data_IF_029635494586
#
_entry.id   IF_029635494586
#
_cell.length_a   1.000
_cell.length_b   1.000
_cell.length_c   1.000
_cell.angle_alpha   90.00
_cell.angle_beta   90.00
_cell.angle_gamma   90.00
#
_symmetry.space_group_name_H-M   'P 1'
#
loop_
_entity.id
_entity.type
_entity.pdbx_description
1 polymer ?
#
# COMPACT_ATOMS: atom_id res chain seq x y z
N UNK A 1 8.97 -18.72 21.19
CA UNK A 1 9.07 -18.47 23.07
C UNK A 1 7.18 -18.76 23.13
N UNK A 2 6.64 -19.00 23.75
CA UNK A 2 5.30 -19.31 24.26
C UNK A 2 5.18 -17.90 25.14
N UNK A 3 3.78 -17.27 24.90
CA UNK A 3 3.65 -16.37 26.30
C UNK A 3 2.49 -16.34 26.74
N UNK A 4 2.37 -16.13 28.44
CA UNK A 4 1.16 -16.62 29.02
C UNK A 4 0.15 -15.54 28.78
N UNK A 5 -0.65 -15.59 27.56
CA UNK A 5 -1.45 -14.81 27.06
C UNK A 5 -2.40 -16.18 26.19
N UNK A 6 -3.85 -15.78 26.11
CA UNK A 6 -4.74 -16.72 25.59
C UNK A 6 -4.20 -16.18 24.03
N UNK A 7 -4.54 -17.49 22.90
CA UNK A 7 -4.75 -17.42 21.76
C UNK A 7 -6.21 -17.30 21.16
N UNK A 8 -6.12 -16.49 20.04
CA UNK A 8 -7.36 -15.63 19.49
C UNK A 8 -7.11 -14.06 19.26
N UNK A 9 -8.13 -13.22 18.58
CA UNK A 9 -8.19 -12.08 18.52
C UNK A 9 -8.45 -11.07 19.46
N UNK A 10 -9.01 -11.57 20.37
CA UNK A 10 -9.63 -10.82 21.40
C UNK A 10 -8.38 -10.82 22.55
N UNK A 11 -7.33 -11.43 22.60
CA UNK A 11 -5.88 -11.30 23.07
C UNK A 11 -5.06 -10.82 22.13
N UNK A 12 -5.26 -9.93 21.31
CA UNK A 12 -3.96 -9.68 20.18
C UNK A 12 -3.30 -8.79 20.81
N UNK A 13 -3.84 -7.62 21.46
CA UNK A 13 -3.17 -6.30 22.18
C UNK A 13 -2.14 -7.02 23.43
N UNK A 14 -2.86 -8.05 24.39
CA UNK A 14 -2.10 -8.15 25.02
C UNK A 14 -0.86 -9.41 25.04
N UNK A 15 -1.16 -9.58 23.56
CA UNK A 15 -0.03 -10.24 22.80
C UNK A 15 0.73 -9.80 22.33
N UNK A 16 0.65 -8.70 22.17
CA UNK A 16 1.77 -7.31 21.59
C UNK A 16 2.36 -6.85 22.88
N UNK A 17 1.95 -6.45 23.13
CA UNK A 17 2.48 -5.68 24.78
C UNK A 17 3.16 -6.89 25.41
N UNK A 18 3.06 -7.79 25.77
CA UNK A 18 3.93 -9.43 26.36
C UNK A 18 4.75 -9.36 25.29
N UNK A 19 5.06 -9.43 23.72
CA UNK A 19 6.02 -9.49 23.22
C UNK A 19 6.61 -8.65 23.30
N UNK A 20 6.28 -7.62 23.16
CA UNK A 20 7.19 -5.91 23.26
C UNK A 20 7.81 -5.90 25.29
N UNK A 21 7.40 -6.20 25.91
CA UNK A 21 7.64 -6.42 27.71
C UNK A 21 8.84 -7.44 27.03
N UNK A 22 8.60 -8.95 26.77
CA UNK A 22 9.74 -9.79 26.88
C UNK A 22 11.08 -9.32 25.66
N UNK A 23 10.78 -8.59 24.34
CA UNK A 23 11.92 -8.13 24.13
C UNK A 23 12.86 -6.74 25.05
N UNK A 24 11.72 -6.04 25.12
CA UNK A 24 12.37 -5.31 26.08
C UNK A 24 13.41 -5.80 27.37
N UNK A 25 12.72 -6.94 28.06
CA UNK A 25 13.41 -7.21 29.45
C UNK A 25 14.32 -8.54 28.64
N UNK A 26 14.47 -8.93 27.60
CA UNK A 26 15.57 -9.85 27.02
C UNK A 26 16.66 -9.53 26.06
N UNK A 27 16.57 -8.31 25.12
CA UNK A 27 16.89 -8.24 24.14
C UNK A 27 16.93 -6.44 23.98
N UNK A 28 16.36 -5.41 24.60
CA UNK A 28 16.63 -4.16 24.43
C UNK A 28 18.02 -3.56 24.21
N UNK A 29 18.94 -3.93 24.66
CA UNK A 29 20.24 -3.49 24.22
C UNK A 29 21.18 -4.21 23.04
N UNK A 30 20.30 -5.44 22.29
CA UNK A 30 20.70 -6.79 21.29
C UNK A 30 20.73 -5.80 20.06
N UNK A 31 19.34 -5.00 19.89
CA UNK A 31 18.95 -4.41 18.50
C UNK A 31 18.51 -3.19 18.48
N UNK A 32 18.29 -2.45 17.39
CA UNK A 32 18.45 -1.51 17.16
C UNK A 32 16.78 -0.91 16.95
N UNK A 33 16.33 -2.15 16.19
CA UNK A 33 14.73 -2.15 15.98
C UNK A 33 14.22 -3.04 15.97
N UNK A 34 12.46 -3.12 16.64
CA UNK A 34 11.77 -4.60 16.61
C UNK A 34 10.66 -3.96 16.18
N UNK A 35 10.64 -5.23 14.89
CA UNK A 35 9.62 -5.30 14.13
C UNK A 35 8.16 -6.59 14.55
N UNK A 36 6.91 -5.81 14.91
CA UNK A 36 6.19 -6.81 14.59
C UNK A 36 4.75 -6.82 13.58
N UNK A 37 4.99 -8.54 12.83
CA UNK A 37 4.71 -8.64 12.00
C UNK A 37 3.48 -9.72 12.06
N UNK A 38 2.58 -9.96 11.10
CA UNK A 38 1.37 -11.15 11.27
C UNK A 38 1.99 -11.86 10.27
N UNK A 39 1.34 -13.41 10.85
CA UNK A 39 1.72 -14.55 10.24
C UNK A 39 1.56 -14.37 8.53
N UNK A 40 0.77 -13.63 7.99
CA UNK A 40 0.39 -13.65 6.72
C UNK A 40 0.59 -12.23 6.07
N UNK A 41 1.70 -11.76 7.02
CA UNK A 41 2.83 -10.51 6.90
C UNK A 41 3.72 -10.80 5.37
N UNK A 42 3.67 -10.53 4.89
CA UNK A 42 5.65 -10.85 3.70
C UNK A 42 6.46 -9.51 3.75
N UNK A 43 7.26 -9.53 4.19
CA UNK A 43 8.71 -8.34 4.55
C UNK A 43 9.70 -8.94 3.76
N UNK A 44 10.29 -7.76 3.24
CA UNK A 44 11.12 -7.56 2.53
C UNK A 44 12.52 -6.63 3.33
N UNK A 45 13.19 -7.45 4.46
CA UNK A 45 14.25 -6.98 5.46
C UNK A 45 15.16 -6.04 4.41
N UNK A 46 15.83 -6.16 3.74
CA UNK A 46 16.56 -5.61 2.72
C UNK A 46 15.85 -4.04 2.62
N UNK A 47 14.86 -3.45 1.94
CA UNK A 47 14.10 -2.43 2.26
C UNK A 47 13.68 -1.88 3.17
N UNK A 48 13.49 -2.75 4.61
CA UNK A 48 13.27 -2.65 5.68
C UNK A 48 14.47 -1.92 6.58
N UNK A 49 15.56 -2.13 6.14
CA UNK A 49 17.25 -2.00 6.86
C UNK A 49 17.13 -0.85 6.19
N UNK A 50 17.30 -0.56 4.69
CA UNK A 50 17.55 0.71 3.74
C UNK A 50 16.72 1.34 4.28
N UNK A 51 15.57 1.57 4.68
CA UNK A 51 14.15 2.49 4.97
C UNK A 51 15.14 3.29 6.23
N UNK A 52 15.02 2.61 7.26
CA UNK A 52 15.66 2.65 8.62
C UNK A 52 17.50 3.14 8.81
N UNK A 53 18.16 2.68 7.30
CA UNK A 53 19.05 3.90 7.94
C UNK A 53 19.36 5.07 8.06
N UNK A 54 18.70 5.69 7.65
CA UNK A 54 18.85 7.23 7.82
C UNK A 54 18.22 7.44 9.59
N UNK A 55 17.89 6.78 10.21
CA UNK A 55 17.32 7.09 11.40
C UNK A 55 18.01 6.62 12.32
N UNK A 56 17.87 7.29 13.60
CA UNK A 56 18.47 6.91 15.22
C UNK A 56 17.97 5.94 15.92
N UNK A 57 18.10 4.68 16.55
CA UNK A 57 17.21 3.75 17.02
C UNK A 57 17.42 4.53 18.60
N UNK A 58 17.57 5.76 18.79
CA UNK A 58 17.60 6.63 20.11
C UNK A 58 16.52 7.71 20.24
N UNK A 59 16.33 8.07 18.63
CA UNK A 59 14.97 8.79 18.35
C UNK A 59 13.53 7.97 18.92
N UNK A 60 12.60 8.70 19.56
CA UNK A 60 11.86 8.10 19.98
C UNK A 60 10.22 8.26 18.53
N UNK A 61 10.43 7.16 17.89
CA UNK A 61 10.28 7.12 16.47
C UNK A 61 9.64 5.46 16.14
N UNK A 62 8.80 5.29 15.60
CA UNK A 62 7.86 3.79 15.06
C UNK A 62 7.32 4.54 13.57
N UNK A 63 7.61 2.79 12.95
CA UNK A 63 7.16 3.44 11.50
C UNK A 63 5.83 2.29 10.81
N UNK A 64 5.31 2.54 10.02
CA UNK A 64 4.33 1.37 9.79
C UNK A 64 3.13 2.11 8.42
N UNK A 65 2.20 1.25 8.31
CA UNK A 65 1.54 1.39 7.08
C UNK A 65 0.26 2.43 8.04
N UNK A 66 0.49 4.01 7.79
CA UNK A 66 0.03 4.97 8.67
C UNK A 66 -1.28 5.11 8.41
N UNK A 67 -2.56 4.76 9.12
CA UNK A 67 -3.91 4.96 9.87
C UNK A 67 -4.39 6.19 10.49
N UNK A 68 -5.39 6.69 10.22
CA UNK A 68 -6.19 8.29 11.03
C UNK A 68 -7.23 7.09 11.59
N UNK A 69 -7.55 7.95 13.25
CA UNK A 69 -8.42 8.09 13.73
C UNK A 69 -8.78 8.64 15.30
N UNK A 70 -9.04 10.22 14.67
CA UNK A 70 -8.18 11.42 15.52
C UNK A 70 -9.04 11.81 16.52
N UNK A 71 -9.92 11.17 16.76
CA UNK A 71 -10.72 10.78 18.20
C UNK A 71 -10.24 10.43 19.20
N UNK A 72 -9.07 9.23 18.90
CA UNK A 72 -8.36 8.16 19.73
C UNK A 72 -7.17 8.31 19.81
N UNK A 73 -6.37 8.74 18.39
CA UNK A 73 -4.93 9.20 18.23
C UNK A 73 -5.02 9.68 17.07
N UNK A 74 -4.33 10.94 18.05
CA UNK A 74 -4.66 12.49 16.87
C UNK A 74 -3.12 12.48 15.78
N UNK A 75 -2.47 11.87 16.35
CA UNK A 75 -0.83 11.39 15.43
C UNK A 75 -0.84 10.58 14.34
N UNK A 76 -2.19 9.53 14.65
CA UNK A 76 -2.36 7.82 13.90
C UNK A 76 -1.84 7.22 14.63
N UNK A 77 -2.12 6.16 13.61
CA UNK A 77 -1.36 4.84 14.55
C UNK A 77 -0.59 3.91 13.02
N UNK A 78 -0.22 2.67 13.16
CA UNK A 78 -0.04 2.14 12.97
C UNK A 78 -0.87 0.71 12.35
N UNK A 79 -1.05 0.27 10.76
CA UNK A 79 -1.89 -1.11 10.86
C UNK A 79 -0.87 -2.14 11.54
N UNK A 80 -1.84 -2.95 12.09
CA UNK A 80 -1.01 -4.03 12.51
C UNK A 80 -1.16 -5.11 11.85
N UNK A 81 -2.01 -5.62 10.42
CA UNK A 81 -1.78 -6.77 9.72
C UNK A 81 -0.26 -6.03 8.44
N UNK A 82 0.00 -4.54 8.46
CA UNK A 82 1.26 -4.35 7.70
C UNK A 82 2.08 -4.33 8.32
N UNK A 83 2.28 -4.85 9.78
CA UNK A 83 3.38 -4.56 10.41
C UNK A 83 3.63 -3.09 10.76
N UNK A 84 4.54 -3.08 12.29
CA UNK A 84 5.39 -1.54 12.15
C UNK A 84 6.57 -1.72 13.00
N UNK A 85 7.29 -1.08 12.71
CA UNK A 85 8.53 -1.32 13.62
C UNK A 85 8.83 -0.08 14.74
N UNK A 86 9.54 -0.68 15.82
CA UNK A 86 9.51 0.42 16.81
C UNK A 86 11.01 0.65 16.95
N UNK A 87 11.99 1.83 16.95
CA UNK A 87 13.48 2.08 17.44
C UNK A 87 13.33 1.27 18.70
N UNK A 88 14.77 1.34 19.32
CA UNK A 88 14.92 0.76 20.71
C UNK A 88 13.98 2.02 21.70
N UNK A 89 14.39 3.01 21.76
CA UNK A 89 13.81 4.52 22.21
C UNK A 89 12.48 4.46 22.40
N UNK A 90 11.58 4.05 21.38
CA UNK A 90 10.28 3.87 21.20
C UNK A 90 9.79 2.67 22.13
N UNK A 91 10.63 1.41 21.99
CA UNK A 91 10.58 0.58 22.62
C UNK A 91 10.65 0.06 24.71
N UNK A 92 12.02 0.90 24.55
CA UNK A 92 11.73 1.55 25.91
C UNK A 92 10.90 2.59 26.74
N UNK A 93 10.04 3.35 25.82
CA UNK A 93 9.50 4.39 26.56
C UNK A 93 7.87 3.40 26.46
N UNK A 94 7.93 2.60 25.69
CA UNK A 94 6.32 2.11 26.02
C UNK A 94 6.24 1.20 26.66
N UNK A 95 7.33 0.55 27.65
CA UNK A 95 7.56 -0.19 28.59
C UNK A 95 7.61 0.05 29.77
N UNK A 96 8.60 1.09 29.84
CA UNK A 96 8.76 1.61 31.29
C UNK A 96 7.56 2.83 31.45
N UNK A 97 7.39 3.42 30.51
CA UNK A 97 6.39 4.49 30.82
C UNK A 97 4.73 4.35 30.08
N UNK A 98 4.41 3.56 29.07
CA UNK A 98 3.06 3.21 28.81
C UNK A 98 2.12 2.47 29.56
N UNK A 99 3.58 1.25 29.74
CA UNK A 99 2.62 0.12 29.98
C UNK A 99 2.55 -0.46 32.06
N UNK A 100 3.37 1.20 32.77
CA UNK A 100 3.47 1.47 33.91
C UNK A 100 2.75 2.46 34.60
N UNK A 101 2.75 3.33 33.61
CA UNK A 101 2.00 5.16 34.21
C UNK A 101 1.23 5.62 33.73
N UNK A 102 0.89 4.97 32.27
CA UNK A 102 -0.22 5.87 31.74
C UNK A 102 -1.86 5.17 31.55
N UNK A 103 -2.43 6.26 32.01
CA UNK A 103 -4.20 5.85 31.93
C UNK A 103 -4.49 5.91 30.86
N UNK A 104 -3.98 6.36 29.76
CA UNK A 104 -4.08 6.36 28.39
C UNK A 104 -3.43 4.92 27.63
N UNK A 105 -2.79 4.39 28.75
CA UNK A 105 -2.40 2.82 27.55
C UNK A 105 -2.86 1.51 28.28
N UNK A 106 -4.54 1.39 28.05
CA UNK A 106 -5.44 0.18 28.59
C UNK A 106 -5.27 -1.13 28.32
N UNK A 107 -5.47 -1.90 29.15
CA UNK A 107 -5.38 -3.41 29.14
C UNK A 107 -6.84 -3.47 28.77
N UNK A 108 -7.93 -3.27 28.60
CA UNK A 108 -9.27 -3.60 28.11
C UNK A 108 -9.59 -2.92 26.82
N UNK A 109 -8.85 -2.58 26.09
CA UNK A 109 -9.34 -2.02 24.61
C UNK A 109 -8.58 -2.95 23.28
N UNK A 110 -9.58 -3.59 22.97
CA UNK A 110 -9.04 -4.87 22.17
C UNK A 110 -8.30 -4.50 20.83
N UNK A 111 -8.33 -3.16 19.98
CA UNK A 111 -7.92 -3.08 19.10
C UNK A 111 -6.32 -2.89 18.58
N UNK A 112 -5.59 -3.65 18.72
CA UNK A 112 -3.95 -4.10 19.23
C UNK A 112 -3.33 -2.72 18.24
N UNK A 113 -3.50 -2.58 17.18
CA UNK A 113 -3.06 -1.28 16.72
C UNK A 113 -3.38 -0.07 17.14
N UNK A 114 -4.59 -0.05 17.00
CA UNK A 114 -4.96 1.73 17.84
C UNK A 114 -4.89 1.98 19.08
N UNK A 115 -4.76 0.60 20.20
CA UNK A 115 -4.35 0.71 21.58
C UNK A 115 -2.89 1.20 21.52
N UNK A 116 -2.06 0.63 20.37
CA UNK A 116 -0.20 0.54 20.20
C UNK A 116 -0.26 2.02 20.06
N UNK A 117 -0.76 2.74 19.05
CA UNK A 117 -0.83 4.04 18.75
C UNK A 117 -0.59 5.36 19.91
N UNK A 118 -2.54 4.71 20.53
CA UNK A 118 -2.81 5.68 21.79
C UNK A 118 -1.61 5.24 22.73
N UNK A 119 -0.85 4.17 23.25
CA UNK A 119 -0.16 4.16 23.85
C UNK A 119 1.14 4.94 24.26
N UNK A 120 1.73 4.92 22.72
CA UNK A 120 2.96 5.83 22.42
C UNK A 120 2.66 7.34 21.94
N UNK A 121 1.34 7.43 21.71
CA UNK A 121 0.85 9.05 21.41
C UNK A 121 1.38 9.73 23.35
N UNK A 122 0.96 8.76 24.26
CA UNK A 122 0.96 9.11 25.36
C UNK A 122 2.06 9.42 26.29
N UNK A 123 3.16 8.67 25.45
CA UNK A 123 4.47 8.96 26.24
C UNK A 123 5.44 9.72 25.45
N UNK A 124 5.00 10.37 24.24
CA UNK A 124 5.26 11.02 23.25
C UNK A 124 6.72 10.32 21.92
N UNK A 125 6.11 9.21 21.75
CA UNK A 125 6.72 8.80 20.90
C UNK A 125 5.83 9.12 19.56
N UNK A 126 7.09 9.66 18.38
CA UNK A 126 6.64 10.34 16.89
C UNK A 126 5.74 8.84 15.93
N UNK A 127 4.28 9.11 15.82
CA UNK A 127 4.39 8.21 14.25
C UNK A 127 4.78 8.67 13.03
N UNK A 128 5.45 8.10 12.95
CA UNK A 128 7.08 8.83 11.33
C UNK A 128 6.17 8.48 10.46
N UNK A 129 6.82 9.28 9.14
CA UNK A 129 6.25 8.99 7.74
C UNK A 129 7.19 8.10 7.32
N UNK A 130 6.49 6.84 6.81
CA UNK A 130 7.51 5.58 6.32
C UNK A 130 7.52 5.68 4.85
N UNK A 131 6.46 6.88 3.67
CA UNK A 131 6.23 6.68 2.36
C UNK A 131 8.00 7.51 1.48
N UNK A 132 7.81 6.69 0.09
CA UNK A 132 8.86 7.14 -0.28
C UNK A 132 9.18 8.93 -0.86
N UNK A 133 9.65 9.48 -1.33
CA UNK A 133 10.19 10.98 -2.25
C UNK A 133 8.52 11.05 -2.79
N UNK A 134 8.49 10.14 -3.49
CA UNK A 134 7.13 10.42 -3.84
C UNK A 134 5.71 10.06 -3.46
N UNK A 135 5.88 9.56 -1.81
CA UNK A 135 4.50 9.44 -1.10
C UNK A 135 4.11 8.27 -1.80
N UNK A 136 4.28 7.33 -2.31
CA UNK A 136 4.31 5.90 -2.33
C UNK A 136 4.78 4.90 -0.94
N UNK A 137 3.73 4.68 -0.63
CA UNK A 137 4.02 3.31 0.64
C UNK A 137 4.57 2.68 0.65
N UNK A 138 5.12 2.52 1.85
CA UNK A 138 6.10 0.99 2.08
C UNK A 138 5.71 -0.05 2.59
N UNK A 139 4.74 -0.12 3.77
CA UNK A 139 3.91 -0.49 4.38
C UNK A 139 2.24 -0.85 3.60
N UNK A 140 2.55 -1.85 3.37
CA UNK A 140 1.04 -2.11 2.74
C UNK A 140 -0.01 -3.01 3.50
N UNK A 141 -1.45 -2.65 4.14
CA UNK A 141 -2.08 -3.05 4.24
C UNK A 141 -2.95 -4.36 3.87
N UNK A 142 -2.75 -4.31 2.75
CA UNK A 142 -3.88 -5.19 1.79
C UNK A 142 -2.68 -5.72 0.78
N UNK A 143 -2.76 -6.95 0.07
CA UNK A 143 -1.98 -7.69 -0.81
C UNK A 143 -1.99 -7.46 -1.95
N UNK A 144 -0.48 -7.06 -2.62
CA UNK A 144 -0.17 -6.37 -3.98
C UNK A 144 -1.36 -6.36 -5.05
N UNK A 145 -1.87 -7.09 -5.14
CA UNK A 145 -3.38 -7.62 -6.11
C UNK A 145 -4.44 -6.64 -5.61
N UNK A 146 -4.51 -6.34 -4.65
CA UNK A 146 -5.57 -4.92 -4.26
C UNK A 146 -4.89 -4.01 -4.77
N UNK A 147 -3.38 -3.39 -4.27
CA UNK A 147 -2.95 -2.22 -4.76
C UNK A 147 -2.88 -2.16 -6.36
N UNK A 148 -2.18 -3.11 -6.96
CA UNK A 148 -2.22 -3.03 -8.22
C UNK A 148 -3.27 -2.91 -9.38
N UNK A 149 -4.40 -3.26 -8.92
CA UNK A 149 -5.67 -3.56 -9.88
C UNK A 149 -6.64 -3.08 -9.44
N UNK A 150 -6.47 -2.91 -8.17
CA UNK A 150 -8.19 -2.27 -7.67
C UNK A 150 -8.36 -0.75 -7.90
N UNK A 151 -9.32 -0.05 -9.08
CA UNK A 151 -9.72 1.42 -9.22
C UNK A 151 -10.53 1.74 -8.17
N UNK A 152 -10.14 2.46 -7.55
CA UNK A 152 -11.26 3.73 -6.47
C UNK A 152 -12.71 3.96 -6.82
N UNK A 153 -12.74 3.98 -8.14
CA UNK A 153 -14.20 4.19 -8.76
C UNK A 153 -14.78 3.39 -8.57
N UNK A 154 -14.30 1.64 -8.36
CA UNK A 154 -15.46 0.95 -8.63
C UNK A 154 -15.61 0.65 -6.70
N UNK A 155 -15.18 1.06 -5.73
CA UNK A 155 -15.84 1.03 -4.45
C UNK A 155 -15.29 2.05 -3.81
N UNK A 156 -15.60 3.32 -3.94
CA UNK A 156 -15.03 4.57 -3.35
C UNK A 156 -15.06 4.72 -2.04
N UNK A 157 -16.31 4.32 -1.33
CA UNK A 157 -16.48 3.86 0.07
C UNK A 157 -15.42 2.62 0.95
N UNK A 158 -14.92 2.25 0.11
CA UNK A 158 -13.81 0.98 0.43
C UNK A 158 -13.23 2.08 2.12
N UNK A 159 -12.68 1.00 3.35
CA UNK A 159 -12.67 1.45 3.88
C UNK A 159 -10.96 2.22 4.25
N UNK A 160 -10.26 1.19 3.51
CA UNK A 160 -8.93 1.97 3.42
C UNK A 160 -8.96 3.39 2.97
N UNK A 161 -9.94 4.05 2.40
CA UNK A 161 -9.65 5.50 1.76
C UNK A 161 -9.80 6.35 2.97
N UNK A 162 -10.81 5.73 3.46
CA UNK A 162 -11.40 6.74 4.81
C UNK A 162 -9.85 6.51 5.87
N UNK A 163 -9.52 5.24 6.49
CA UNK A 163 -8.83 5.20 7.49
C UNK A 163 -7.27 5.51 7.03
N UNK A 164 -7.08 5.98 6.14
CA UNK A 164 -5.65 5.92 5.26
C UNK A 164 -5.10 7.15 6.12
N UNK A 165 -4.10 7.49 6.61
CA UNK A 165 -3.95 8.90 7.12
C UNK A 165 -3.55 9.55 5.90
N UNK A 166 -2.70 9.09 4.77
CA UNK A 166 -1.91 9.52 3.41
C UNK A 166 -2.89 9.42 2.27
N UNK A 167 -3.16 10.02 1.30
CA UNK A 167 -3.41 9.98 0.25
C UNK A 167 -3.26 8.30 -0.18
N UNK A 168 -4.50 7.36 -0.59
CA UNK A 168 -3.83 5.65 -0.85
C UNK A 168 -3.61 5.89 -2.71
N UNK A 169 -2.73 5.70 -2.88
CA UNK A 169 -2.34 5.30 -4.32
C UNK A 169 -2.77 4.06 -4.92
N UNK A 170 -3.41 3.87 -5.95
CA UNK A 170 -3.70 2.19 -6.85
C UNK A 170 -2.85 2.20 -8.17
N UNK A 171 -2.80 1.15 -8.40
CA UNK A 171 -2.55 0.64 -9.98
C UNK A 171 -1.02 1.08 -10.19
N UNK A 172 0.02 1.36 -10.87
CA UNK A 172 1.26 0.67 -11.18
C UNK A 172 1.98 2.27 -10.49
N UNK A 173 1.14 2.94 -10.20
CA UNK A 173 1.28 4.10 -9.23
C UNK A 173 1.42 3.56 -7.45
N UNK A 174 0.33 2.58 -7.40
CA UNK A 174 0.15 2.45 -6.02
C UNK A 174 1.56 2.78 -4.65
N UNK A 175 2.78 1.72 -5.16
CA UNK A 175 3.50 0.94 -4.23
C UNK A 175 4.90 1.61 -4.82
N UNK A 176 5.78 1.85 -3.75
CA UNK A 176 7.38 2.16 -3.40
C UNK A 176 8.02 1.02 -4.46
N UNK A 177 8.89 1.15 -5.20
CA UNK A 177 9.53 0.22 -5.98
C UNK A 177 10.85 0.06 -4.76
N UNK A 178 10.81 0.30 -3.62
CA UNK A 178 11.20 -0.45 -2.49
C UNK A 178 10.18 -0.56 -0.84
N UNK A 179 9.00 -1.23 -1.55
CA UNK A 179 7.95 -1.49 -0.78
C UNK A 179 8.80 -2.35 0.60
N UNK A 180 8.16 -2.49 1.62
CA UNK A 180 9.25 -2.93 2.79
C UNK A 180 7.87 -4.53 2.97
N UNK A 181 6.76 -4.23 3.24
CA UNK A 181 5.28 -5.03 3.45
C UNK A 181 4.46 -5.06 2.82
N UNK A 182 3.53 -6.19 2.56
CA UNK A 182 2.61 -6.45 1.90
C UNK A 182 1.52 -7.87 3.24
N UNK A 183 0.58 -7.54 3.54
CA UNK A 183 -0.38 -8.07 4.24
C UNK A 183 -1.32 -9.32 3.30
N UNK A 184 -1.74 -10.27 4.18
CA UNK A 184 -2.94 -11.19 3.83
C UNK A 184 -1.71 -12.03 2.52
N UNK A 185 -0.98 -12.53 2.53
CA UNK A 185 -0.39 -13.20 1.81
C UNK A 185 -0.17 -14.75 2.89
N UNK A 186 -0.74 -15.42 2.48
CA UNK A 186 -1.07 -16.88 2.70
C UNK A 186 0.31 -17.46 2.63
N UNK A 187 1.13 -18.73 3.08
CA UNK A 187 2.29 -19.36 3.35
C UNK A 187 2.68 -19.59 1.60
N UNK A 188 1.79 -20.20 1.00
CA UNK A 188 1.94 -20.34 0.03
C UNK A 188 1.91 -19.56 -1.23
N UNK A 189 1.45 -18.36 -1.06
CA UNK A 189 1.73 -16.89 -1.58
C UNK A 189 3.11 -16.40 -1.62
N UNK A 190 3.69 -16.50 -0.09
CA UNK A 190 4.77 -16.27 0.14
C UNK A 190 6.06 -16.63 -0.90
N UNK A 191 5.89 -17.91 -0.90
CA UNK A 191 6.61 -18.71 -1.73
C UNK A 191 7.12 -18.29 -3.02
N UNK A 192 5.90 -17.91 -3.94
CA UNK A 192 5.69 -17.21 -4.68
C UNK A 192 6.01 -16.07 -4.77
N UNK A 193 6.06 -14.93 -3.90
CA UNK A 193 6.65 -13.64 -4.17
C UNK A 193 8.05 -13.89 -3.86
N UNK A 194 8.83 -14.91 -2.98
CA UNK A 194 10.50 -15.28 -2.97
C UNK A 194 11.04 -15.79 -4.25
N UNK A 195 9.96 -16.42 -5.10
CA UNK A 195 10.42 -16.82 -6.26
C UNK A 195 10.26 -15.24 -6.80
N UNK A 196 9.68 -14.69 -7.01
CA UNK A 196 9.24 -13.73 -7.95
C UNK A 196 10.53 -12.24 -7.92
N UNK A 197 10.57 -12.05 -6.53
CA UNK A 197 11.70 -10.68 -5.54
C UNK A 197 12.87 -11.54 -5.83
N UNK A 198 12.96 -12.52 -5.74
CA UNK A 198 14.74 -13.14 -5.45
C UNK A 198 15.21 -14.19 -6.65
N UNK A 199 14.55 -15.43 -7.13
CA UNK A 199 14.75 -15.68 -8.03
C UNK A 199 14.59 -15.94 -9.47
N UNK A 200 12.93 -15.30 -9.86
CA UNK A 200 13.04 -15.18 -11.51
C UNK A 200 13.56 -13.57 -11.99
N UNK A 201 14.51 -13.81 -12.57
CA UNK A 201 15.39 -12.64 -13.14
C UNK A 201 15.38 -12.84 -14.47
N UNK A 202 14.58 -11.62 -15.40
CA UNK A 202 14.48 -11.16 -16.64
C UNK A 202 15.80 -10.77 -17.39
N UNK A 203 16.08 -11.60 -18.61
CA UNK A 203 17.10 -11.28 -19.67
C UNK A 203 17.52 -10.32 -19.87
N UNK A 204 19.00 -9.13 -19.04
CA UNK A 204 18.97 -8.21 -19.85
C UNK A 204 18.50 -6.84 -18.96
N UNK A 205 17.66 -7.51 -17.56
CA UNK A 205 17.34 -6.30 -16.29
C UNK A 205 18.57 -5.97 -15.26
N UNK A 206 18.93 -5.11 -14.86
CA UNK A 206 19.90 -5.07 -13.72
C UNK A 206 19.28 -3.80 -13.04
N UNK A 207 19.34 -4.25 -11.79
CA UNK A 207 18.45 -3.62 -10.70
C UNK A 207 19.90 -2.48 -10.57
N UNK A 208 19.32 -1.16 -10.35
CA UNK A 208 20.64 -0.40 -9.48
C UNK A 208 19.83 -0.15 -8.14
N UNK A 209 20.43 -0.06 -7.15
CA UNK A 209 19.95 -0.02 -5.53
C UNK A 209 20.67 1.46 -5.37
N UNK A 210 19.34 2.26 -5.05
CA UNK A 210 19.69 3.48 -4.59
C UNK A 210 21.31 3.80 -3.88
N UNK A 211 21.55 5.01 -3.71
CA UNK A 211 22.65 5.21 -2.46
C UNK A 211 22.05 5.11 -1.00
N UNK A 212 22.86 5.19 0.19
CA UNK A 212 22.36 5.01 1.07
C UNK A 212 22.30 6.38 1.57
N UNK A 213 21.32 6.90 2.01
CA UNK A 213 20.67 8.59 2.73
C UNK A 213 21.91 8.72 3.65
N UNK A 214 21.91 10.17 3.76
CA UNK A 214 22.55 10.73 5.11
C UNK A 214 21.89 10.28 6.19
N UNK A 215 22.40 10.29 7.33
CA UNK A 215 21.86 10.29 8.95
C UNK A 215 21.29 11.25 9.07
N UNK A 216 20.23 11.78 9.53
CA UNK A 216 18.92 12.47 10.16
C UNK A 216 19.30 12.71 11.57
N UNK A 217 18.97 14.17 11.74
CA UNK A 217 18.89 14.87 12.79
C UNK A 217 17.89 14.52 13.53
N UNK A 218 17.16 14.80 14.60
CA UNK A 218 16.00 14.69 15.21
C UNK A 218 14.96 15.77 14.77
N UNK A 219 15.29 16.95 14.12
CA UNK A 219 14.10 17.52 13.90
C UNK A 219 13.32 17.36 12.28
N UNK A 220 14.96 16.50 11.48
CA UNK A 220 14.40 16.11 10.36
C UNK A 220 13.33 14.72 10.39
N UNK A 221 14.22 13.90 11.30
CA UNK A 221 12.92 12.37 11.76
C UNK A 221 12.01 12.71 12.19
N UNK A 222 11.32 14.19 12.88
CA UNK A 222 10.14 13.72 13.58
C UNK A 222 8.92 14.88 12.94
N UNK A 223 9.57 15.27 11.07
CA UNK A 223 8.40 15.94 10.63
C UNK A 223 7.73 15.18 9.70
N UNK A 224 6.74 15.36 10.28
CA UNK A 224 5.59 14.25 9.93
C UNK A 224 4.58 15.37 8.88
N UNK A 225 4.02 15.14 7.40
CA UNK A 225 2.98 15.40 6.80
C UNK A 225 1.73 15.10 7.86
N UNK A 226 0.68 16.51 7.36
CA UNK A 226 -0.43 16.60 7.64
C UNK A 226 -1.30 15.30 7.33
N UNK A 227 -2.73 14.78 7.59
CA UNK A 227 -3.31 13.85 7.51
C UNK A 227 -4.51 14.68 5.60
N UNK A 228 -4.69 13.58 5.11
CA UNK A 228 -5.20 13.18 3.93
C UNK A 228 -6.90 13.07 4.03
N UNK A 229 -7.67 14.14 3.71
CA UNK A 229 -7.46 14.83 2.70
C UNK A 229 -7.40 16.34 3.49
N UNK A 230 -6.23 17.04 2.66
CA UNK A 230 -6.03 18.69 2.95
C UNK A 230 -7.27 19.04 3.36
N UNK A 231 -7.62 19.72 4.47
CA UNK A 231 -8.83 20.23 4.27
C UNK A 231 -8.92 21.54 3.34
N UNK A 232 -9.90 21.74 2.24
CA UNK A 232 -9.84 22.81 1.32
C UNK A 232 -10.38 23.59 1.82
N UNK A 233 -9.14 24.60 2.86
CA UNK A 233 -9.75 25.58 3.10
C UNK A 233 -9.94 26.40 2.06
N UNK A 234 -11.19 26.90 1.51
CA UNK A 234 -11.54 27.27 0.36
C UNK A 234 -10.94 29.25 0.89
N UNK A 235 -9.55 29.36 0.50
CA UNK A 235 -9.14 30.33 0.71
C UNK A 235 -9.70 31.32 -0.85
N UNK A 236 -10.14 32.15 -0.72
CA UNK A 236 -10.43 32.82 -2.01
C UNK A 236 -9.31 33.49 -2.14
N UNK A 237 -8.28 32.93 -2.72
CA UNK A 237 -6.87 33.80 -3.39
C UNK A 237 -7.67 34.22 -4.31
N UNK A 238 -8.13 35.68 -4.50
CA UNK A 238 -8.39 36.51 -6.04
C UNK A 238 -6.39 36.85 -5.89
N UNK A 239 -5.66 36.07 -6.64
CA UNK A 239 -5.00 36.03 -7.53
C UNK A 239 -4.59 37.38 -8.06
N UNK A 240 -3.76 38.82 -7.63
CA UNK A 240 -3.66 39.62 -8.37
C UNK A 240 -2.28 39.65 -8.93
N UNK A 241 -2.73 39.02 -10.30
CA UNK A 241 -1.39 38.98 -10.76
C UNK A 241 -0.80 40.55 -11.19
N UNK A 242 -0.21 40.66 -10.58
CA UNK A 242 0.59 41.88 -10.62
C UNK A 242 2.39 42.28 -9.96
N UNK A 243 3.20 41.23 -10.44
CA UNK A 243 4.36 41.15 -9.93
C UNK A 243 5.60 40.79 -11.33
N UNK A 244 5.86 40.76 -12.30
CA UNK A 244 6.04 40.13 -13.56
C UNK A 244 8.02 40.95 -13.18
N UNK A 245 8.34 40.23 -12.38
CA UNK A 245 10.01 40.11 -12.59
C UNK A 245 10.77 40.11 -14.12
N UNK A 246 11.22 40.80 -14.69
CA UNK A 246 11.71 40.75 -16.02
C UNK A 246 13.23 39.83 -15.80
N UNK A 247 13.40 38.71 -16.43
CA UNK A 247 14.38 38.18 -16.79
C UNK A 247 14.58 38.20 -18.38
N UNK A 248 15.93 39.12 -18.95
CA UNK A 248 15.93 38.97 -20.56
C UNK A 248 15.63 37.28 -21.59
N UNK A 249 15.04 37.88 -22.53
CA UNK A 249 15.47 37.01 -24.11
C UNK A 249 16.64 36.35 -24.12
N UNK A 250 17.26 35.54 -24.60
CA UNK A 250 17.86 35.42 -25.98
C UNK A 250 17.11 34.40 -27.18
N UNK A 251 17.08 34.52 -28.41
CA UNK A 251 16.24 34.28 -29.38
C UNK A 251 17.11 33.21 -29.58
N UNK A 252 16.93 32.01 -30.21
CA UNK A 252 16.88 31.33 -31.80
C UNK A 252 15.68 30.97 -31.96
N UNK A 253 15.66 30.80 -33.71
CA UNK A 253 14.22 30.58 -34.38
C UNK A 253 14.38 29.25 -35.15
N UNK A 254 13.16 28.60 -35.23
CA UNK A 254 12.59 27.77 -36.17
C UNK A 254 11.10 27.29 -36.00
N UNK A 255 9.95 28.47 -36.91
CA UNK A 255 8.90 28.21 -37.38
C UNK A 255 8.81 27.16 -38.00
N UNK A 256 8.03 26.37 -38.12
CA UNK A 256 6.69 25.71 -38.77
C UNK A 256 5.20 25.24 -38.62
N UNK A 257 4.35 25.84 -38.71
CA UNK A 257 2.91 26.18 -38.48
C UNK A 257 2.62 24.78 -39.70
N UNK A 258 1.65 23.80 -38.91
CA UNK A 258 0.37 23.71 -39.58
C UNK A 258 -0.80 23.55 -39.13
N UNK A 259 -2.29 23.83 -39.40
CA UNK A 259 -3.05 23.99 -39.04
C UNK A 259 -4.21 22.89 -38.84
N UNK A 260 -5.35 23.15 -37.96
CA UNK A 260 -6.78 23.20 -37.65
C UNK A 260 -6.96 21.36 -37.85
N UNK A 261 -7.50 20.98 -36.90
CA UNK A 261 -9.37 21.34 -37.26
C UNK A 261 -9.46 20.29 -36.07
N UNK A 262 -10.94 20.67 -35.37
CA UNK A 262 -12.03 20.20 -34.58
C UNK A 262 -13.47 19.25 -34.62
N UNK A 263 -13.23 18.19 -34.47
CA UNK A 263 -14.68 17.71 -34.80
C UNK A 263 -15.24 16.96 -33.59
N UNK A 264 -16.03 17.48 -33.25
CA UNK A 264 -17.12 16.90 -32.24
C UNK A 264 -17.94 15.80 -32.15
N UNK A 265 -17.72 14.47 -31.66
CA UNK A 265 -18.90 13.73 -31.70
C UNK A 265 -19.30 13.10 -30.47
N UNK A 266 -20.85 13.62 -30.32
CA UNK A 266 -21.80 12.91 -29.45
C UNK A 266 -21.91 11.67 -29.82
N UNK A 267 -22.23 10.33 -28.77
CA UNK A 267 -22.91 9.32 -28.55
C UNK A 267 -23.47 9.19 -27.48
N UNK A 268 -24.86 8.72 -28.00
CA UNK A 268 -25.26 8.49 -27.02
C UNK A 268 -25.88 7.01 -26.45
N UNK A 269 -26.12 7.14 -25.01
CA UNK A 269 -26.25 6.05 -24.12
C UNK A 269 -27.54 5.08 -25.02
N UNK A 270 -27.40 3.52 -25.14
CA UNK A 270 -28.52 2.70 -25.32
C UNK A 270 -28.25 1.29 -24.30
N UNK A 271 -28.89 1.17 -23.41
CA UNK A 271 -29.20 0.11 -22.12
C UNK A 271 -29.87 -0.62 -23.16
N UNK A 272 -29.32 -2.02 -22.96
CA UNK A 272 -30.45 -3.58 -23.16
C UNK A 272 -30.39 -4.58 -22.19
N UNK A 273 -31.39 -4.83 -21.93
CA UNK A 273 -31.53 -5.80 -20.96
C UNK A 273 -31.12 -7.05 -21.15
N UNK A 274 -31.13 -8.08 -20.07
CA UNK A 274 -30.89 -9.54 -20.32
C UNK A 274 -31.73 -10.98 -21.08
N UNK A 275 -31.79 -10.81 -21.81
CA UNK A 275 -32.26 -11.97 -22.40
C UNK A 275 -31.48 -13.76 -21.81
N UNK A 276 -32.14 -14.41 -21.40
CA UNK A 276 -31.47 -15.76 -21.08
C UNK A 276 -31.31 -17.05 -22.58
N UNK A 277 -30.00 -17.28 -23.44
CA UNK A 277 -29.81 -18.45 -24.14
C UNK A 277 -28.57 -18.94 -24.13
N UNK A 278 -28.55 -19.99 -23.42
CA UNK A 278 -27.77 -20.90 -23.49
C UNK A 278 -26.66 -21.33 -24.36
N UNK A 279 -26.25 -20.60 -25.44
CA UNK A 279 -25.89 -20.83 -26.89
C UNK A 279 -24.32 -20.72 -26.80
N UNK A 280 -23.50 -21.74 -27.22
CA UNK A 280 -21.96 -21.84 -27.25
C UNK A 280 -21.65 -20.54 -28.46
N UNK A 281 -21.96 -20.34 -28.77
CA UNK A 281 -21.69 -18.99 -30.11
C UNK A 281 -21.69 -17.70 -29.59
N UNK A 282 -22.57 -17.21 -28.52
CA UNK A 282 -22.82 -15.45 -28.10
C UNK A 282 -21.26 -15.83 -27.35
N UNK A 283 -20.90 -17.15 -26.37
CA UNK A 283 -19.78 -16.77 -25.67
C UNK A 283 -18.23 -16.59 -26.57
N UNK A 284 -18.75 -17.25 -27.93
CA UNK A 284 -17.61 -16.78 -28.59
C UNK A 284 -17.47 -15.48 -29.12
N UNK A 285 -18.25 -14.76 -29.16
CA UNK A 285 -19.02 -13.55 -29.87
C UNK A 285 -18.00 -12.50 -28.88
N UNK A 286 -18.54 -12.93 -27.79
CA UNK A 286 -18.37 -12.13 -26.78
C UNK A 286 -16.32 -12.01 -26.46
N UNK A 287 -15.78 -13.44 -26.66
CA UNK A 287 -14.18 -13.60 -26.38
C UNK A 287 -13.58 -13.01 -27.42
N UNK A 288 -13.94 -13.10 -28.77
CA UNK A 288 -13.89 -12.57 -30.18
C UNK A 288 -13.90 -10.77 -30.00
N UNK A 289 -15.19 -10.49 -29.60
CA UNK A 289 -14.73 -9.19 -29.34
C UNK A 289 -13.92 -8.19 -28.12
N UNK A 290 -13.73 -9.02 -27.01
CA UNK A 290 -12.53 -9.21 -25.61
C UNK A 290 -10.86 -8.86 -26.81
N UNK A 291 -10.79 -10.23 -27.24
CA UNK A 291 -9.55 -9.87 -28.06
C UNK A 291 -9.50 -8.78 -29.00
N UNK A 292 -10.34 -8.27 -29.71
CA UNK A 292 -10.26 -7.15 -30.67
C UNK A 292 -10.13 -6.07 -29.57
N UNK A 293 -10.29 -6.10 -28.69
CA UNK A 293 -10.26 -4.70 -27.92
C UNK A 293 -9.08 -5.05 -27.14
N UNK A 294 -8.02 -5.82 -27.61
CA UNK A 294 -6.57 -5.40 -26.99
C UNK A 294 -5.79 -5.39 -27.32
N UNK A 295 -5.81 -5.29 -28.81
CA UNK A 295 -4.86 -4.70 -29.91
C UNK A 295 -3.57 -6.35 -30.10
N UNK A 296 -3.98 -7.59 -29.83
CA UNK A 296 -3.37 -8.43 -30.69
C UNK A 296 -3.03 -9.01 -31.77
N UNK A 297 -2.02 -9.14 -32.38
CA UNK A 297 -1.08 -9.15 -33.56
C UNK A 297 -2.34 -10.10 -34.18
N UNK A 298 -2.55 -9.84 -35.14
CA UNK A 298 -3.94 -10.14 -35.69
C UNK A 298 -3.49 -12.10 -36.72
N UNK A 299 -2.31 -12.71 -36.77
CA UNK A 299 -2.40 -13.50 -38.17
C UNK A 299 -1.77 -14.58 -37.38
N UNK A 300 -1.30 -14.35 -36.11
CA UNK A 300 -0.43 -15.88 -35.56
C UNK A 300 -1.51 -16.48 -34.12
N UNK A 301 -2.03 -15.09 -33.42
CA UNK A 301 -2.61 -15.87 -32.11
C UNK A 301 -4.37 -16.20 -32.71
N UNK A 302 -4.93 -16.36 -34.04
CA UNK A 302 -5.96 -16.66 -34.17
C UNK A 302 -6.64 -18.06 -34.49
N UNK A 303 -4.77 -18.66 -35.13
CA UNK A 303 -4.71 -20.34 -35.23
C UNK A 303 -4.23 -20.82 -34.02
N UNK A 304 -3.66 -19.97 -32.57
CA UNK A 304 -3.37 -20.36 -31.51
C UNK A 304 -4.78 -20.62 -30.26
N UNK A 305 -5.61 -19.70 -30.39
CA UNK A 305 -6.95 -19.22 -29.79
C UNK A 305 -7.76 -20.41 -30.51
N UNK A 306 -7.79 -20.47 -31.96
CA UNK A 306 -8.27 -21.50 -32.89
C UNK A 306 -8.72 -22.91 -32.23
N UNK A 307 -7.01 -23.64 -31.77
CA UNK A 307 -6.24 -25.06 -31.36
C UNK A 307 -6.72 -24.73 -29.99
N UNK A 308 -6.52 -23.54 -29.15
CA UNK A 308 -7.22 -23.71 -27.70
C UNK A 308 -8.91 -24.21 -27.65
N UNK A 309 -9.79 -23.63 -28.68
CA UNK A 309 -10.89 -23.69 -28.35
C UNK A 309 -11.34 -25.00 -28.99
N UNK A 310 -10.93 -25.67 -29.97
CA UNK A 310 -10.97 -26.51 -30.74
C UNK A 310 -10.56 -28.15 -29.27
N UNK A 311 -10.18 -27.83 -28.34
CA UNK A 311 -10.15 -28.59 -27.18
C UNK A 311 -10.91 -28.59 -26.62
N UNK A 312 -11.97 -29.87 -26.98
CA UNK A 312 -13.26 -29.83 -26.13
C UNK A 312 -13.21 -30.19 -24.50
N UNK A 313 -11.94 -30.50 -23.94
CA UNK A 313 -11.41 -30.85 -22.64
C UNK A 313 -11.76 -29.71 -21.74
N UNK A 314 -10.44 -28.84 -23.06
CA UNK A 314 -10.27 -27.47 -22.05
C UNK A 314 -11.70 -26.35 -22.20
N UNK A 315 -12.38 -26.38 -23.03
CA UNK A 315 -13.54 -25.67 -23.32
C UNK A 315 -14.74 -26.03 -22.16
N UNK A 316 -15.03 -26.83 -22.13
CA UNK A 316 -15.43 -28.04 -20.86
C UNK A 316 -15.31 -27.32 -19.67
N UNK A 317 -13.69 -26.94 -19.44
CA UNK A 317 -13.39 -26.80 -17.73
C UNK A 317 -13.22 -25.49 -17.96
N UNK A 318 -13.03 -24.85 -18.40
CA UNK A 318 -13.54 -22.87 -18.99
C UNK A 318 -14.89 -23.10 -18.45
N UNK A 319 -15.83 -23.54 -19.15
CA UNK A 319 -16.94 -23.33 -19.11
C UNK A 319 -17.78 -23.74 -17.39
N UNK A 320 -16.94 -25.00 -16.97
CA UNK A 320 -17.61 -25.15 -15.44
C UNK A 320 -17.07 -24.41 -14.52
N UNK A 321 -15.99 -23.88 -14.52
CA UNK A 321 -15.29 -22.93 -13.92
C UNK A 321 -15.82 -21.42 -13.81
N UNK A 322 -16.36 -20.87 -15.17
CA UNK A 322 -17.27 -19.40 -15.62
C UNK A 322 -18.41 -19.89 -14.41
N UNK A 323 -19.79 -21.21 -14.71
CA UNK A 323 -20.63 -21.66 -14.22
C UNK A 323 -20.54 -21.53 -12.59
N UNK A 324 -19.87 -22.10 -12.00
CA UNK A 324 -19.56 -21.74 -10.36
C UNK A 324 -19.36 -19.90 -9.89
N UNK A 325 -18.69 -19.58 -11.17
CA UNK A 325 -18.72 -18.16 -10.38
C UNK A 325 -19.75 -17.24 -10.83
N UNK A 326 -21.09 -17.53 -11.24
CA UNK A 326 -22.14 -17.43 -11.17
C UNK A 326 -23.28 -17.50 -9.98
N UNK A 327 -23.13 -18.66 -9.22
CA UNK A 327 -23.79 -19.07 -8.22
C UNK A 327 -23.10 -18.61 -6.99
N UNK A 328 -22.05 -17.20 -6.78
CA UNK A 328 -21.68 -17.08 -5.58
C UNK A 328 -21.95 -15.65 -6.17
#
# INVERSE_FOLDING_TARGET
IALPVGEGREGLWNKSREAFRYAYEHHLEEYDWFLKADDDTYVILENLRYFLYPFSPEFPIYFGSKFRYPEYVKQGYFSGGAGYVLSREALKRFVEQALHGSKNCTTAFDTEDLEMGRCMESVNVTAGDSRDLLGKKRFLPLEPMFHLTTNPADDPNFWYNYYSFYEPFYGDNCCSDLAISFHYIPGQQMHVMDYLIYGLHPYGVNFRNPPLKPKLSWDEARLVPGPYPVETTTVNATVDLSSTVYVSSEESSSQANIDTQSENSTSSVASNEVGSTSDSSYLLEIFKSLLEKQEINKTKDEEIIDKILSDKEFTKKLLDKLKLRQNE
#
